data_IF_225264932935
#
_entry.id   IF_225264932935
#
_cell.length_a   1.000
_cell.length_b   1.000
_cell.length_c   1.000
_cell.angle_alpha   90.00
_cell.angle_beta   90.00
_cell.angle_gamma   90.00
#
_symmetry.space_group_name_H-M   'P 1'
#
loop_
_entity.id
_entity.type
_entity.pdbx_description
1 polymer ?
#
# COMPACT_ATOMS: atom_id res chain seq x y z
N UNK A 1 6.18 9.04 -12.40
CA UNK A 1 5.76 10.05 -12.03
C UNK A 1 4.26 9.93 -12.71
N UNK A 2 2.83 10.51 -12.38
CA UNK A 2 2.14 10.16 -12.67
C UNK A 2 1.68 11.52 -14.19
N UNK A 3 2.40 12.51 -13.72
CA UNK A 3 2.35 13.57 -14.72
C UNK A 3 3.51 12.76 -15.93
N UNK A 4 4.02 12.01 -16.09
CA UNK A 4 4.89 11.26 -16.97
C UNK A 4 4.26 10.99 -18.28
N UNK A 5 4.87 12.06 -19.34
CA UNK A 5 3.95 11.22 -21.06
C UNK A 5 5.46 10.54 -21.56
N UNK A 6 5.29 9.47 -21.54
CA UNK A 6 6.72 8.45 -22.04
C UNK A 6 6.76 8.90 -24.12
N UNK A 7 5.98 9.73 -24.23
CA UNK A 7 6.29 10.32 -25.76
C UNK A 7 6.88 11.54 -25.78
N UNK A 8 6.98 11.93 -24.47
CA UNK A 8 7.73 13.39 -24.78
C UNK A 8 9.25 13.43 -25.06
N UNK A 9 9.50 14.74 -25.68
CA UNK A 9 10.90 14.93 -26.34
C UNK A 9 11.19 15.91 -25.40
N UNK A 10 11.32 16.13 -24.39
CA UNK A 10 11.99 17.03 -23.58
C UNK A 10 11.29 16.92 -21.84
N UNK A 11 11.56 17.27 -21.24
CA UNK A 11 11.74 17.20 -19.91
C UNK A 11 10.37 17.59 -19.25
N UNK A 12 10.00 19.48 -20.14
CA UNK A 12 8.88 19.73 -19.49
C UNK A 12 7.99 19.06 -19.75
N UNK A 13 7.62 18.69 -20.97
CA UNK A 13 6.82 18.11 -21.79
C UNK A 13 6.32 16.68 -21.14
N UNK A 14 7.57 16.18 -20.74
CA UNK A 14 7.40 14.52 -19.75
C UNK A 14 6.72 14.90 -18.45
N UNK A 15 7.36 15.98 -17.84
CA UNK A 15 6.17 16.39 -16.57
C UNK A 15 5.17 17.35 -17.20
N UNK A 16 4.71 17.40 -17.41
CA UNK A 16 3.37 18.32 -17.88
C UNK A 16 2.33 18.06 -16.91
N UNK A 17 1.58 19.37 -16.48
CA UNK A 17 0.65 19.26 -15.82
C UNK A 17 -0.75 18.90 -16.39
N UNK A 18 -0.72 18.40 -18.08
CA UNK A 18 -1.76 18.11 -18.80
C UNK A 18 -1.64 16.66 -18.62
N UNK A 19 -1.10 16.35 -18.13
CA UNK A 19 -0.60 14.79 -17.94
C UNK A 19 -1.54 14.56 -16.34
N UNK A 20 -1.43 15.33 -15.72
CA UNK A 20 -1.65 14.92 -14.10
C UNK A 20 -3.50 14.57 -14.00
N UNK A 21 -3.92 13.11 -13.57
CA UNK A 21 -5.44 12.90 -13.56
C UNK A 21 -5.79 13.69 -12.54
N UNK A 22 -7.61 13.93 -13.64
CA UNK A 22 -8.04 15.15 -13.02
C UNK A 22 -8.60 15.09 -11.58
N UNK A 23 -8.70 14.07 -10.87
CA UNK A 23 -8.97 14.26 -9.53
C UNK A 23 -7.97 14.93 -8.08
N UNK A 24 -6.36 14.78 -9.35
CA UNK A 24 -5.40 15.80 -7.98
C UNK A 24 -5.65 17.24 -8.80
N UNK A 25 -4.83 17.65 -7.78
CA UNK A 25 -4.88 18.81 -7.59
C UNK A 25 -2.81 19.31 -8.10
N UNK A 26 -2.71 20.51 -8.83
CA UNK A 26 -1.51 20.91 -9.28
C UNK A 26 -1.14 22.08 -8.33
N UNK A 27 -1.85 22.66 -7.52
CA UNK A 27 -2.19 24.14 -6.14
C UNK A 27 -0.58 24.57 -5.80
N UNK A 28 0.05 23.10 -5.66
CA UNK A 28 1.68 23.16 -5.21
C UNK A 28 2.85 23.00 -6.21
N UNK A 29 2.09 23.07 -7.49
CA UNK A 29 3.20 22.65 -8.44
C UNK A 29 4.02 24.37 -8.90
N UNK A 30 5.09 24.35 -9.39
CA UNK A 30 5.66 25.12 -10.08
C UNK A 30 5.02 25.96 -11.37
N UNK A 31 3.59 24.71 -11.97
CA UNK A 31 3.16 24.66 -13.11
C UNK A 31 1.15 25.70 -12.52
N UNK A 32 1.48 26.07 -11.55
CA UNK A 32 0.09 26.24 -11.22
C UNK A 32 0.09 28.13 -11.85
N UNK A 33 1.14 28.67 -11.41
CA UNK A 33 1.57 29.82 -11.40
C UNK A 33 2.65 30.25 -11.50
N UNK A 34 4.07 29.54 -11.82
CA UNK A 34 5.25 29.66 -12.05
C UNK A 34 6.07 30.44 -10.95
N UNK A 35 5.41 30.56 -9.55
CA UNK A 35 6.01 31.15 -7.94
C UNK A 35 6.25 30.11 -7.20
N UNK A 36 5.62 28.81 -7.20
CA UNK A 36 6.28 27.50 -6.41
C UNK A 36 6.81 26.92 -7.02
N UNK A 37 8.01 27.08 -6.81
CA UNK A 37 8.95 25.50 -6.88
C UNK A 37 9.52 24.97 -5.67
N UNK A 38 8.59 23.77 -5.30
CA UNK A 38 8.91 22.74 -4.96
C UNK A 38 10.50 22.57 -4.47
N UNK A 39 11.38 23.11 -3.39
CA UNK A 39 12.38 22.17 -3.55
C UNK A 39 12.47 20.68 -3.31
N UNK A 40 13.16 19.91 -4.20
CA UNK A 40 13.62 18.53 -4.16
C UNK A 40 14.42 18.43 -2.61
N UNK A 41 13.96 17.36 -1.99
CA UNK A 41 15.00 16.98 -0.65
C UNK A 41 15.56 15.74 -0.90
N UNK A 42 16.81 16.02 -0.55
CA UNK A 42 17.58 14.64 -0.12
C UNK A 42 16.55 13.48 0.72
N UNK A 43 17.27 12.09 0.93
CA UNK A 43 16.29 11.34 1.57
C UNK A 43 16.87 11.33 3.01
N UNK A 44 18.07 11.54 3.53
CA UNK A 44 18.45 12.26 4.62
C UNK A 44 17.30 13.71 4.72
N UNK A 45 17.36 14.51 4.73
CA UNK A 45 16.55 15.83 4.79
C UNK A 45 14.71 15.22 4.94
N UNK A 46 14.42 14.16 4.14
CA UNK A 46 12.98 13.78 4.14
C UNK A 46 12.82 12.83 5.73
N UNK A 47 14.07 12.06 6.16
CA UNK A 47 14.54 11.11 7.28
C UNK A 47 13.95 12.07 8.35
N UNK A 48 15.15 13.39 8.35
CA UNK A 48 14.77 14.41 9.27
C UNK A 48 13.37 15.18 9.47
N UNK A 49 12.64 15.23 8.16
CA UNK A 49 11.38 16.14 8.41
C UNK A 49 10.42 15.25 8.95
N UNK A 50 10.36 14.17 8.30
CA UNK A 50 9.63 12.93 8.78
C UNK A 50 9.83 12.88 10.49
N UNK A 51 10.73 12.22 10.66
CA UNK A 51 11.09 11.77 12.07
C UNK A 51 10.71 13.53 13.34
N UNK A 52 10.72 14.57 12.55
CA UNK A 52 10.32 16.04 13.75
C UNK A 52 8.92 15.84 13.82
N UNK A 53 8.02 15.03 12.77
CA UNK A 53 6.33 15.03 13.03
C UNK A 53 6.51 14.00 13.41
N UNK A 54 7.27 12.92 13.93
CA UNK A 54 6.80 11.55 15.22
C UNK A 54 6.31 10.11 14.80
N UNK A 55 6.35 10.61 12.74
CA UNK A 55 6.02 9.44 11.87
C UNK A 55 6.58 8.66 11.65
N UNK A 56 6.33 7.45 10.93
CA UNK A 56 6.63 6.11 10.34
C UNK A 56 7.21 6.65 8.72
N UNK A 57 8.20 6.07 8.85
CA UNK A 57 8.79 6.44 7.11
C UNK A 57 8.23 4.97 6.38
N UNK A 58 7.67 4.59 4.70
CA UNK A 58 7.90 3.96 3.84
C UNK A 58 8.26 4.27 2.63
N UNK A 59 9.95 4.40 3.12
CA UNK A 59 10.51 4.64 2.01
C UNK A 59 10.23 4.06 0.70
N UNK A 60 10.56 4.09 -1.23
CA UNK A 60 10.29 2.93 -1.76
C UNK A 60 11.51 3.16 -2.95
N UNK A 61 12.63 2.18 -2.48
CA UNK A 61 13.54 1.78 -3.06
C UNK A 61 13.08 1.79 -4.77
N UNK A 62 13.30 2.74 -5.43
CA UNK A 62 13.47 2.72 -7.44
C UNK A 62 14.28 1.99 -7.84
N UNK A 63 13.76 1.03 -9.12
CA UNK A 63 14.54 0.60 -9.43
C UNK A 63 15.45 1.70 -11.02
N UNK A 64 16.59 1.24 -11.07
CA UNK A 64 17.40 2.45 -11.49
C UNK A 64 17.13 2.74 -12.71
N UNK A 65 17.52 3.96 -13.20
CA UNK A 65 18.13 5.16 -14.22
C UNK A 65 19.61 5.37 -13.66
N UNK A 66 21.37 5.05 -13.72
CA UNK A 66 21.92 5.20 -12.80
C UNK A 66 22.18 7.06 -12.86
N UNK A 67 22.00 7.25 -11.88
CA UNK A 67 22.60 8.79 -11.25
C UNK A 67 22.88 9.20 -10.48
N UNK A 68 23.93 10.30 -10.34
CA UNK A 68 24.62 11.05 -8.67
C UNK A 68 23.73 10.41 -7.84
N UNK A 69 22.25 10.96 -7.55
CA UNK A 69 21.43 10.91 -6.46
C UNK A 69 20.62 9.56 -5.88
N UNK A 70 21.38 8.64 -6.67
CA UNK A 70 20.27 7.39 -6.23
C UNK A 70 21.35 6.81 -5.20
N UNK A 71 20.20 5.94 -4.57
CA UNK A 71 20.51 5.52 -3.29
C UNK A 71 20.41 4.02 -3.29
N UNK A 72 21.72 3.02 -2.71
CA UNK A 72 21.64 1.50 -3.17
C UNK A 72 20.31 0.77 -2.16
N UNK A 73 20.69 -0.71 -1.84
CA UNK A 73 19.92 -1.13 -0.93
C UNK A 73 20.56 -1.13 0.33
N UNK A 74 21.54 -1.08 0.30
CA UNK A 74 22.42 -0.86 1.82
C UNK A 74 22.08 0.94 1.82
N UNK A 75 22.62 1.92 0.84
CA UNK A 75 23.03 2.79 1.41
C UNK A 75 21.43 3.37 1.91
N UNK A 76 20.17 3.37 1.66
CA UNK A 76 19.11 3.36 1.58
C UNK A 76 18.84 3.43 3.62
N UNK A 77 19.20 2.13 4.14
CA UNK A 77 19.73 1.55 5.33
C UNK A 77 20.19 2.23 5.91
N UNK A 78 21.46 2.54 5.68
CA UNK A 78 22.42 3.27 6.81
C UNK A 78 22.07 4.73 6.76
N UNK A 79 21.54 5.41 6.05
CA UNK A 79 20.89 6.78 6.31
C UNK A 79 19.99 6.58 7.28
N UNK A 80 18.77 5.45 7.64
CA UNK A 80 18.30 5.81 8.99
C UNK A 80 18.97 4.79 9.98
N UNK A 81 20.11 4.57 10.03
CA UNK A 81 20.93 3.98 11.05
C UNK A 81 21.42 5.60 11.35
N UNK A 82 22.39 6.30 10.65
CA UNK A 82 22.69 7.57 11.25
C UNK A 82 21.88 8.20 11.82
N UNK A 83 20.41 8.58 10.87
CA UNK A 83 19.75 9.11 11.90
C UNK A 83 19.43 8.71 12.95
N UNK A 84 19.49 7.42 13.51
CA UNK A 84 19.09 6.67 14.57
C UNK A 84 17.82 6.55 14.51
N UNK A 85 16.90 6.17 13.35
CA UNK A 85 15.87 6.18 13.58
C UNK A 85 16.00 4.14 13.81
N UNK A 86 14.27 4.06 14.56
CA UNK A 86 14.50 2.81 15.33
C UNK A 86 13.54 1.79 13.54
N UNK A 87 14.48 0.72 13.47
CA UNK A 87 13.98 -0.39 12.53
C UNK A 87 12.63 -0.12 12.28
N UNK A 88 11.69 -0.70 13.26
CA UNK A 88 10.21 -0.56 13.52
C UNK A 88 9.37 -0.02 12.88
N UNK A 89 9.89 1.75 12.59
CA UNK A 89 9.30 2.46 12.22
C UNK A 89 9.90 2.71 10.67
N UNK A 90 10.14 1.93 10.10
CA UNK A 90 11.16 1.74 8.72
C UNK A 90 9.73 0.88 8.20
N UNK A 91 9.72 1.00 6.74
CA UNK A 91 8.58 0.27 5.93
C UNK A 91 9.50 0.28 3.99
N UNK A 92 10.42 -0.07 4.42
CA UNK A 92 11.37 -0.22 3.28
C UNK A 92 10.50 -1.01 2.09
N UNK A 93 10.12 -0.79 1.04
CA UNK A 93 9.48 -0.95 -0.37
C UNK A 93 9.92 -1.02 -1.54
N UNK A 94 10.32 -2.42 -2.27
CA UNK A 94 10.90 -2.01 -3.46
C UNK A 94 10.04 -2.83 -4.38
N UNK A 95 9.92 -2.59 -5.56
CA UNK A 95 9.35 -3.87 -6.82
C UNK A 95 10.50 -4.92 -7.46
N UNK A 96 12.04 -4.65 -7.23
CA UNK A 96 12.77 -5.46 -6.57
C UNK A 96 13.03 -6.48 -6.14
N UNK A 97 12.63 -8.07 -6.47
CA UNK A 97 12.50 -9.29 -5.31
C UNK A 97 14.06 -8.93 -4.74
N UNK A 98 15.36 -9.00 -5.40
CA UNK A 98 16.66 -8.82 -5.07
C UNK A 98 16.80 -7.72 -3.62
N UNK A 99 16.01 -6.86 -3.82
CA UNK A 99 16.33 -5.45 -3.08
C UNK A 99 15.71 -6.22 -1.54
N UNK A 100 14.33 -7.02 -1.96
CA UNK A 100 13.64 -7.23 -0.53
C UNK A 100 14.77 -8.52 0.27
N UNK A 101 15.16 -9.42 -0.90
CA UNK A 101 15.77 -10.65 -0.31
C UNK A 101 17.12 -10.14 0.32
N UNK A 102 17.70 -9.19 -0.14
CA UNK A 102 18.97 -8.44 0.59
C UNK A 102 18.97 -7.85 1.87
N UNK A 103 17.88 -7.40 1.91
CA UNK A 103 17.03 -6.43 3.06
C UNK A 103 17.08 -7.37 4.51
N UNK A 104 16.47 -8.74 3.96
CA UNK A 104 16.04 -9.60 4.88
C UNK A 104 17.22 -10.30 5.36
N UNK A 105 18.59 -10.38 4.65
CA UNK A 105 19.67 -11.18 4.53
C UNK A 105 20.44 -10.78 5.62
N UNK A 106 21.03 -9.13 5.33
CA UNK A 106 22.00 -8.52 5.64
C UNK A 106 21.18 -7.75 6.62
N UNK A 107 19.74 -6.77 6.72
CA UNK A 107 19.61 -5.57 7.51
C UNK A 107 17.99 -6.40 8.26
N UNK A 108 18.15 -8.00 9.28
CA UNK A 108 17.21 -8.79 10.04
C UNK A 108 16.19 -7.53 10.01
N UNK A 109 16.70 -6.41 10.90
CA UNK A 109 15.90 -5.88 12.02
C UNK A 109 14.93 -4.76 11.04
N UNK A 110 15.58 -4.40 9.60
CA UNK A 110 14.65 -3.60 8.44
C UNK A 110 14.13 -4.47 8.14
N UNK A 111 14.76 -5.85 7.80
CA UNK A 111 14.05 -7.04 6.76
C UNK A 111 12.48 -7.47 7.25
N UNK A 112 12.49 -7.16 8.41
CA UNK A 112 11.33 -7.95 8.97
C UNK A 112 9.99 -7.23 8.59
N UNK A 113 10.38 -5.86 7.92
CA UNK A 113 8.95 -5.55 7.43
C UNK A 113 9.24 -4.67 6.79
N UNK A 114 9.88 -5.18 5.82
CA UNK A 114 10.33 -5.03 4.12
C UNK A 114 9.14 -5.48 3.50
N UNK A 115 8.73 -4.40 2.40
CA UNK A 115 7.08 -4.86 1.50
C UNK A 115 7.53 -4.72 0.31
N UNK A 116 7.16 -6.04 -0.43
CA UNK A 116 7.75 -6.41 -1.83
C UNK A 116 6.62 -5.90 -2.54
N UNK A 117 6.90 -4.87 -3.24
CA UNK A 117 5.34 -4.50 -4.01
C UNK A 117 5.39 -5.28 -5.65
N UNK A 118 4.22 -5.43 -5.94
CA UNK A 118 3.89 -6.16 -6.70
C UNK A 118 3.01 -5.28 -8.02
N UNK A 119 3.87 -5.36 -9.01
CA UNK A 119 3.54 -4.42 -9.92
C UNK A 119 3.45 -4.85 -11.12
N UNK A 120 2.63 -6.45 -10.86
CA UNK A 120 1.96 -7.34 -12.38
C UNK A 120 1.20 -6.24 -12.86
N UNK A 121 0.87 -6.38 -13.99
CA UNK A 121 0.02 -5.78 -15.00
C UNK A 121 -1.33 -7.15 -15.20
N UNK A 122 -0.91 -8.04 -14.90
CA UNK A 122 -1.60 -9.27 -14.97
C UNK A 122 -2.41 -9.61 -14.05
N UNK A 123 -3.80 -10.09 -13.74
CA UNK A 123 -4.47 -10.35 -12.80
C UNK A 123 -4.07 -11.23 -11.85
N UNK A 124 -3.95 -11.37 -10.44
CA UNK A 124 -3.61 -12.69 -10.03
C UNK A 124 -2.02 -12.52 -9.40
N UNK A 125 -1.25 -11.68 -10.03
CA UNK A 125 -0.18 -11.10 -9.70
C UNK A 125 1.06 -12.35 -8.87
N UNK A 126 1.60 -11.81 -7.60
CA UNK A 126 2.34 -12.83 -6.90
C UNK A 126 1.41 -13.62 -6.14
N UNK A 127 0.19 -14.07 -6.36
CA UNK A 127 -0.77 -14.51 -5.55
C UNK A 127 -0.56 -16.14 -6.15
N UNK A 128 -0.22 -16.71 -7.57
CA UNK A 128 0.61 -18.08 -7.15
C UNK A 128 1.71 -18.30 -6.65
N UNK A 129 2.70 -17.20 -6.35
CA UNK A 129 4.08 -17.18 -5.82
C UNK A 129 3.92 -16.90 -3.94
N UNK A 130 2.81 -16.77 -3.24
CA UNK A 130 2.46 -16.62 -2.52
C UNK A 130 3.46 -16.93 -1.42
N UNK A 131 3.42 -18.90 -1.02
CA UNK A 131 3.88 -19.72 -0.58
C UNK A 131 5.34 -19.70 -0.59
N UNK A 132 5.81 -19.56 -1.69
CA UNK A 132 7.58 -19.54 -2.13
C UNK A 132 7.95 -17.95 -1.14
N UNK A 133 6.90 -17.04 -1.73
CA UNK A 133 7.39 -15.07 -1.11
C UNK A 133 7.36 -15.86 0.14
N UNK A 134 6.39 -16.50 1.18
CA UNK A 134 6.60 -16.87 2.67
C UNK A 134 7.31 -17.31 3.01
N UNK A 135 8.01 -18.55 2.17
CA UNK A 135 9.14 -19.32 2.78
C UNK A 135 10.33 -18.62 2.39
N UNK A 136 10.90 -17.86 1.79
CA UNK A 136 11.81 -16.86 1.46
C UNK A 136 12.22 -15.92 2.47
N UNK A 137 11.13 -15.47 3.42
CA UNK A 137 11.37 -14.60 4.50
C UNK A 137 10.46 -13.23 4.13
N UNK A 138 9.30 -13.08 3.43
CA UNK A 138 8.97 -12.24 3.24
C UNK A 138 7.69 -12.20 3.87
N UNK A 139 7.43 -10.70 4.94
CA UNK A 139 6.21 -10.99 5.17
C UNK A 139 5.06 -9.67 5.11
N UNK A 140 5.16 -8.55 4.20
CA UNK A 140 4.55 -8.11 3.92
C UNK A 140 4.42 -8.00 2.19
N UNK A 141 3.50 -7.89 1.57
CA UNK A 141 3.48 -8.07 0.20
C UNK A 141 2.30 -6.87 -0.17
N UNK A 142 2.73 -5.81 -0.97
CA UNK A 142 2.09 -4.72 -1.73
C UNK A 142 1.53 -4.45 -3.36
N UNK A 143 0.00 -5.25 -3.12
CA UNK A 143 0.19 -5.33 -4.55
C UNK A 143 -0.93 -4.20 -5.28
N UNK A 144 -1.49 -4.03 -6.33
CA UNK A 144 -2.44 -3.16 -6.93
C UNK A 144 -3.95 -3.61 -6.13
N UNK A 145 -4.58 -2.34 -5.72
CA UNK A 145 -5.93 -2.67 -5.43
C UNK A 145 -6.84 -3.65 -6.10
N UNK A 146 -6.64 -3.67 -7.36
CA UNK A 146 -7.95 -4.52 -8.27
C UNK A 146 -7.02 -6.13 -8.32
N UNK A 147 -6.12 -6.31 -7.54
CA UNK A 147 -5.83 -7.85 -7.63
C UNK A 147 -6.54 -8.30 -6.23
N UNK A 148 -6.91 -7.86 -5.82
CA UNK A 148 -7.53 -7.97 -4.03
C UNK A 148 -8.89 -8.28 -4.20
N UNK A 149 -9.73 -7.79 -5.32
CA UNK A 149 -11.25 -7.53 -4.97
C UNK A 149 -11.24 -8.33 -6.21
N UNK A 150 -12.60 -9.15 -6.10
CA UNK A 150 -13.46 -9.63 -7.38
C UNK A 150 -14.83 -9.03 -7.56
N UNK A 151 -15.98 -9.01 -8.64
CA UNK A 151 -17.40 -9.06 -7.68
C UNK A 151 -17.73 -10.17 -7.47
N UNK A 152 -18.44 -9.58 -6.51
CA UNK A 152 -19.68 -11.36 -5.82
C UNK A 152 -20.33 -11.92 -6.90
N UNK A 153 -20.30 -13.17 -6.56
CA UNK A 153 -21.50 -13.68 -7.56
C UNK A 153 -22.87 -13.33 -8.82
N UNK A 154 -22.87 -11.92 -7.34
CA UNK A 154 -24.27 -11.25 -8.04
C UNK A 154 -24.12 -10.02 -8.87
N UNK A 155 -22.89 -10.02 -9.18
CA UNK A 155 -22.22 -8.88 -9.84
C UNK A 155 -22.74 -7.13 -8.74
N UNK A 156 -22.68 -7.22 -7.64
CA UNK A 156 -23.38 -5.83 -6.69
C UNK A 156 -22.37 -5.68 -5.57
N UNK A 157 -21.31 -6.69 -5.33
CA UNK A 157 -20.56 -6.06 -4.26
C UNK A 157 -19.10 -7.20 -4.28
N UNK A 158 -18.29 -6.41 -3.10
CA UNK A 158 -16.89 -7.33 -3.70
C UNK A 158 -16.66 -7.84 -2.58
N UNK A 159 -15.78 -8.87 -3.21
CA UNK A 159 -15.48 -10.13 -2.28
C UNK A 159 -13.75 -10.30 -2.15
N UNK A 160 -12.85 -10.73 -1.56
CA UNK A 160 -11.68 -11.30 -1.54
C UNK A 160 -11.57 -12.09 -2.75
N UNK A 161 -10.39 -11.54 -3.83
CA UNK A 161 -10.01 -12.85 -4.65
C UNK A 161 -9.28 -14.08 -4.48
N UNK A 162 -8.91 -14.62 -5.68
CA UNK A 162 -7.88 -15.39 -5.40
C UNK A 162 -6.35 -15.36 -4.79
N UNK A 163 -5.92 -14.16 -5.42
CA UNK A 163 -4.72 -13.40 -4.82
C UNK A 163 -4.97 -13.38 -3.43
N UNK A 164 -5.40 -12.41 -3.19
CA UNK A 164 -6.04 -12.20 -1.31
C UNK A 164 -5.89 -12.95 -0.65
N UNK A 165 -6.76 -14.47 -1.36
CA UNK A 165 -6.87 -15.23 -0.33
C UNK A 165 -5.61 -16.04 -0.23
N UNK A 166 -5.12 -16.74 -1.20
CA UNK A 166 -3.67 -16.81 -1.73
C UNK A 166 -2.39 -16.90 -0.91
N UNK A 167 -2.45 -15.30 -0.49
CA UNK A 167 -1.66 -14.39 0.32
C UNK A 167 -1.88 -14.52 1.64
N UNK A 168 -3.16 -14.65 1.92
CA UNK A 168 -3.38 -14.76 3.38
C UNK A 168 -2.72 -16.18 3.37
N UNK A 169 -3.42 -16.82 3.00
CA UNK A 169 -3.11 -19.09 3.37
C UNK A 169 -1.60 -19.00 3.64
N UNK A 170 -1.09 -18.40 2.99
CA UNK A 170 0.01 -18.68 2.49
C UNK A 170 1.20 -17.38 4.64
N UNK A 171 0.23 -17.01 4.81
CA UNK A 171 1.14 -16.19 6.02
C UNK A 171 1.12 -14.57 5.31
N UNK A 172 0.90 -14.13 4.76
CA UNK A 172 1.48 -12.56 3.74
C UNK A 172 0.68 -11.66 4.23
N UNK A 173 1.23 -10.47 5.09
CA UNK A 173 0.39 -9.43 5.31
C UNK A 173 0.43 -8.59 4.01
N UNK A 174 -0.86 -8.17 3.83
CA UNK A 174 -1.27 -7.48 2.90
C UNK A 174 -1.20 -5.86 3.24
N UNK A 175 -0.73 -4.99 2.62
CA UNK A 175 -0.41 -3.70 1.88
C UNK A 175 -1.19 -3.18 0.78
N UNK A 176 -1.77 -2.19 0.46
CA UNK A 176 -2.24 -1.99 -0.81
C UNK A 176 -2.30 -0.60 -1.28
N UNK A 177 -1.70 -0.22 -2.34
CA UNK A 177 -1.70 0.99 -3.09
C UNK A 177 -2.98 1.16 -4.92
N UNK A 178 -3.42 2.23 -4.99
CA UNK A 178 -3.46 3.36 -4.46
C UNK A 178 -5.16 3.61 -4.45
N UNK A 179 -5.69 3.80 -3.18
CA UNK A 179 -7.20 4.02 -3.17
C UNK A 179 -7.79 4.31 -4.13
N UNK A 180 -7.65 5.90 -4.55
CA UNK A 180 -8.07 6.82 -5.53
C UNK A 180 -8.05 6.13 -6.84
N UNK A 181 -6.91 5.46 -6.99
CA UNK A 181 -6.54 5.43 -8.62
C UNK A 181 -7.86 4.43 -9.72
N UNK A 182 -8.64 4.23 -8.52
CA UNK A 182 -10.78 3.85 -9.00
C UNK A 182 -10.21 2.56 -10.16
N UNK A 183 -9.62 1.67 -9.91
CA UNK A 183 -9.55 0.62 -10.73
C UNK A 183 -10.31 -0.24 -10.50
N UNK A 184 -10.95 -0.96 -11.83
CA UNK A 184 -12.18 -1.58 -12.11
C UNK A 184 -11.35 -3.01 -11.01
N UNK A 185 -12.48 -4.06 -10.58
CA UNK A 185 -12.41 -5.03 -10.29
C UNK A 185 -12.45 -6.15 -11.80
N UNK A 186 -12.11 -7.37 -11.50
CA UNK A 186 -12.01 -8.59 -12.05
C UNK A 186 -13.44 -8.91 -12.22
N UNK A 187 -13.68 -9.89 -13.32
CA UNK A 187 -15.25 -10.13 -13.03
C UNK A 187 -14.94 -11.44 -11.88
N UNK A 188 -16.13 -11.83 -11.51
CA UNK A 188 -16.17 -12.71 -9.99
C UNK A 188 -15.39 -14.18 -10.63
N UNK A 189 -13.78 -14.69 -9.87
CA UNK A 189 -13.82 -15.47 -10.19
C UNK A 189 -14.29 -16.67 -10.62
N UNK A 190 -15.44 -17.46 -10.33
CA UNK A 190 -16.34 -18.11 -10.29
C UNK A 190 -17.03 -18.07 -11.21
N UNK A 191 -17.36 -16.88 -11.99
CA UNK A 191 -18.40 -16.76 -12.94
C UNK A 191 -18.15 -16.89 -14.01
N UNK A 192 -19.10 -17.66 -14.67
CA UNK A 192 -18.97 -17.87 -16.41
C UNK A 192 -19.36 -16.59 -16.76
N UNK A 193 -18.30 -15.13 -17.76
CA UNK A 193 -18.38 -14.79 -18.44
C UNK A 193 -19.70 -13.44 -18.46
N UNK A 194 -20.80 -13.52 -17.04
CA UNK A 194 -21.82 -13.24 -17.11
C UNK A 194 -21.71 -12.14 -15.71
N UNK A 195 -21.21 -11.67 -15.16
CA UNK A 195 -20.85 -11.16 -14.19
C UNK A 195 -19.76 -9.89 -14.78
N UNK A 196 -20.47 -8.79 -14.93
CA UNK A 196 -19.41 -7.58 -15.17
C UNK A 196 -18.39 -7.32 -14.31
N UNK A 197 -17.61 -6.67 -14.98
CA UNK A 197 -16.32 -6.23 -13.40
C UNK A 197 -17.37 -5.29 -12.89
N UNK A 198 -16.38 -4.94 -11.98
CA UNK A 198 -17.76 -3.31 -10.91
C UNK A 198 -15.89 -2.20 -11.66
N UNK A 199 -17.04 -1.08 -11.99
CA UNK A 199 -15.95 0.61 -12.89
C UNK A 199 -16.05 1.25 -12.22
N UNK A 200 -16.77 0.91 -10.37
CA UNK A 200 -16.71 2.20 -9.77
C UNK A 200 -17.11 1.77 -8.14
N UNK A 201 -16.18 2.46 -7.56
CA UNK A 201 -16.56 2.29 -5.68
C UNK A 201 -16.77 3.11 -5.06
N UNK A 202 -17.46 3.00 -4.16
CA UNK A 202 -17.41 4.13 -3.04
C UNK A 202 -16.10 3.79 -1.92
N UNK A 203 -15.10 4.71 -1.99
CA UNK A 203 -13.80 4.17 -1.59
C UNK A 203 -13.83 3.59 -0.13
N UNK A 204 -14.83 4.38 0.90
CA UNK A 204 -15.37 3.68 1.77
C UNK A 204 -16.22 2.45 2.36
N UNK A 205 -16.35 2.10 1.34
CA UNK A 205 -16.91 0.51 1.39
C UNK A 205 -16.18 -0.07 0.43
N UNK A 206 -15.17 0.41 -0.47
CA UNK A 206 -13.26 -0.50 -0.95
C UNK A 206 -12.48 -0.16 0.31
N UNK A 207 -12.50 0.44 0.95
CA UNK A 207 -11.39 0.83 2.02
C UNK A 207 -12.05 -0.20 3.56
N UNK A 208 -13.32 -0.65 4.00
CA UNK A 208 -14.02 -1.51 4.75
C UNK A 208 -14.00 -2.91 4.14
N UNK A 209 -14.54 -3.30 2.66
CA UNK A 209 -13.95 -4.22 2.41
C UNK A 209 -12.37 -4.79 2.35
N UNK A 210 -11.59 -4.06 2.24
CA UNK A 210 -10.16 -4.49 2.36
C UNK A 210 -9.54 -4.73 3.92
N UNK A 211 -10.57 -3.87 4.59
CA UNK A 211 -10.14 -3.99 5.86
C UNK A 211 -10.95 -5.26 6.53
N UNK A 212 -11.75 -5.66 6.17
CA UNK A 212 -12.90 -6.61 6.81
C UNK A 212 -11.74 -8.15 6.09
N UNK A 213 -11.37 -8.02 4.76
CA UNK A 213 -10.34 -9.69 4.38
C UNK A 213 -9.19 -9.32 4.65
N UNK A 214 -8.70 -8.64 5.81
CA UNK A 214 -7.29 -8.14 6.75
C UNK A 214 -6.46 -7.85 6.12
N UNK A 215 -6.17 -6.79 5.07
CA UNK A 215 -4.96 -6.07 4.56
C UNK A 215 -5.14 -5.11 5.70
N UNK A 216 -4.08 -4.84 6.02
CA UNK A 216 -3.46 -3.96 7.30
C UNK A 216 -2.45 -2.83 6.85
N UNK A 217 -2.22 -2.31 5.81
CA UNK A 217 -2.47 -0.72 5.09
C UNK A 217 -2.60 -0.46 4.10
N UNK A 218 -3.00 0.45 3.51
CA UNK A 218 -2.82 0.90 2.19
C UNK A 218 -2.79 2.53 1.80
N UNK A 219 -2.33 2.39 0.45
CA UNK A 219 -1.49 3.82 0.09
C UNK A 219 -2.85 4.53 -0.22
N UNK A 220 -2.57 5.85 0.05
CA UNK A 220 -3.99 6.84 -0.39
C UNK A 220 -3.47 7.94 -0.60
N UNK A 221 -3.82 8.35 -1.62
CA UNK A 221 -3.14 10.42 -2.21
C UNK A 221 -4.57 11.12 -0.85
N UNK A 222 -4.98 11.03 -1.04
CA UNK A 222 -6.05 11.50 0.19
C UNK A 222 -5.97 10.99 1.59
N UNK A 223 -4.68 11.40 2.55
CA UNK A 223 -4.99 10.65 3.83
C UNK A 223 -6.03 11.17 4.84
N UNK A 224 -6.54 12.13 4.37
CA UNK A 224 -8.48 12.87 4.81
C UNK A 224 -9.44 11.45 5.08
N UNK A 225 -9.28 10.42 3.96
CA UNK A 225 -10.12 9.80 3.46
C UNK A 225 -10.15 8.57 4.23
N UNK A 226 -8.74 8.24 4.70
CA UNK A 226 -8.65 7.05 5.32
C UNK A 226 -8.48 7.00 6.68
N UNK A 227 -8.29 8.58 7.19
CA UNK A 227 -8.25 8.96 8.43
C UNK A 227 -9.09 8.95 9.35
N UNK A 228 -10.64 9.61 8.37
CA UNK A 228 -11.60 9.30 8.84
C UNK A 228 -12.39 8.23 9.15
N UNK A 229 -12.36 7.43 7.87
CA UNK A 229 -12.53 5.98 8.15
C UNK A 229 -12.07 5.38 9.27
N UNK A 230 -11.23 5.33 9.62
CA UNK A 230 -10.07 4.46 10.46
C UNK A 230 -10.69 5.06 12.44
N UNK A 231 -11.28 6.31 12.29
CA UNK A 231 -11.28 7.39 13.35
C UNK A 231 -12.95 6.74 13.72
N UNK A 232 -14.14 6.32 12.80
CA UNK A 232 -14.98 5.96 12.68
C UNK A 232 -14.97 4.60 13.62
N UNK A 233 -13.89 3.67 12.74
CA UNK A 233 -14.07 2.57 13.05
C UNK A 233 -13.43 2.23 15.04
N UNK A 234 -12.44 3.07 14.98
CA UNK A 234 -12.34 3.20 16.17
C UNK A 234 -13.47 3.73 17.26
N UNK A 235 -14.00 4.68 17.13
CA UNK A 235 -15.14 5.52 17.33
C UNK A 235 -15.89 3.85 17.89
N UNK A 236 -16.34 3.24 16.86
CA UNK A 236 -17.34 2.01 17.05
C UNK A 236 -16.91 1.27 17.70
N UNK A 237 -15.26 0.94 17.93
CA UNK A 237 -14.74 -0.23 19.05
C UNK A 237 -14.96 0.46 20.23
N UNK A 238 -14.57 2.00 20.59
CA UNK A 238 -15.11 1.84 22.00
C UNK A 238 -16.30 2.08 22.56
N UNK A 239 -17.27 2.28 21.61
CA UNK A 239 -18.60 2.54 22.08
C UNK A 239 -19.17 0.94 22.26
N UNK A 240 -18.73 0.05 21.81
CA UNK A 240 -19.27 -1.36 22.08
C UNK A 240 -19.09 -2.27 23.39
N UNK A 241 -20.40 -2.39 24.17
CA UNK A 241 -20.12 -2.53 25.45
C UNK A 241 -19.10 -3.89 25.47
N UNK A 242 -18.28 -3.81 26.10
CA UNK A 242 -17.38 -5.64 26.84
C UNK A 242 -18.60 -6.83 26.46
N UNK A 243 -18.78 -7.06 25.16
CA UNK A 243 -20.15 -7.86 24.97
C UNK A 243 -19.30 -10.11 24.91
N UNK A 244 -19.29 -9.87 25.76
CA UNK A 244 -19.17 -11.15 26.58
C UNK A 244 -19.21 -12.41 25.14
N UNK A 245 -17.87 -12.88 24.78
CA UNK A 245 -17.87 -14.07 23.84
C UNK A 245 -17.47 -13.62 22.22
N UNK A 246 -15.77 -14.45 22.34
CA UNK A 246 -15.54 -13.93 21.10
C UNK A 246 -16.25 -15.39 19.86
N UNK A 247 -17.68 -15.30 20.20
CA UNK A 247 -18.29 -16.19 19.06
C UNK A 247 -18.80 -15.36 18.39
N UNK A 248 -19.19 -14.61 18.78
CA UNK A 248 -19.96 -13.55 17.39
C UNK A 248 -18.59 -12.65 16.16
N UNK A 249 -17.81 -12.19 16.59
CA UNK A 249 -16.60 -11.54 16.30
C UNK A 249 -16.05 -12.85 15.39
N UNK A 250 -15.98 -14.41 15.40
CA UNK A 250 -15.55 -15.24 14.58
C UNK A 250 -16.54 -15.49 13.56
N UNK A 251 -17.81 -14.67 13.48
CA UNK A 251 -18.84 -15.02 12.57
C UNK A 251 -19.01 -14.29 11.63
N UNK A 252 -18.33 -12.96 11.46
CA UNK A 252 -18.36 -11.74 11.12
C UNK A 252 -17.05 -11.64 10.06
N UNK A 253 -16.09 -12.22 10.67
CA UNK A 253 -14.40 -11.84 10.41
C UNK A 253 -13.47 -12.81 9.79
N UNK A 254 -13.97 -14.03 10.63
CA UNK A 254 -13.25 -14.90 10.41
C UNK A 254 -11.42 -15.10 10.23
N UNK A 255 -11.24 -13.87 11.36
CA UNK A 255 -10.24 -13.94 12.13
C UNK A 255 -9.43 -15.14 13.01
N UNK A 256 -8.93 -15.63 13.06
CA UNK A 256 -8.30 -16.61 13.96
C UNK A 256 -7.66 -16.00 14.85
N UNK A 257 -7.31 -14.99 15.24
CA UNK A 257 -6.81 -14.30 16.33
C UNK A 257 -7.74 -12.98 17.48
N UNK A 258 -8.26 -13.44 18.30
CA UNK A 258 -9.39 -12.65 19.43
C UNK A 258 -7.80 -12.27 19.97
N UNK A 259 -8.22 -10.35 19.83
CA UNK A 259 -8.08 -9.88 21.32
C UNK A 259 -6.70 -9.28 21.28
N UNK A 260 -6.11 -8.61 20.37
CA UNK A 260 -4.75 -8.06 20.12
C UNK A 260 -5.27 -6.43 20.25
N UNK A 261 -5.33 -5.78 21.15
CA UNK A 261 -5.70 -4.06 21.21
C UNK A 261 -4.60 -3.61 20.16
N UNK A 262 -4.05 -3.91 19.02
CA UNK A 262 -3.67 -2.94 18.65
C UNK A 262 -4.77 -1.42 17.72
N UNK A 263 -3.92 -0.73 18.99
CA UNK A 263 -4.81 0.60 18.69
C UNK A 263 -4.53 1.43 17.43
N UNK A 264 -5.36 1.95 16.64
CA UNK A 264 -5.26 2.83 15.49
C UNK A 264 -3.72 3.17 15.56
N UNK A 265 -3.44 3.96 16.24
CA UNK A 265 -1.99 4.02 16.80
C UNK A 265 -0.39 3.28 16.24
N UNK A 266 -1.29 1.80 16.67
CA UNK A 266 -0.30 0.82 15.89
C UNK A 266 -0.33 0.41 14.51
N UNK A 267 -1.30 0.61 14.00
CA UNK A 267 -1.64 0.23 12.35
C UNK A 267 -1.39 1.30 11.79
N UNK A 268 -1.64 2.49 11.66
CA UNK A 268 -0.92 3.59 11.04
C UNK A 268 0.29 4.54 11.54
#
# INVERSE_FOLDING_TARGET
MDSSKASATSAAAYMSMDNTATFRTDLYSDAWDGTVCPTLVTHKESIALINAAGRKFTPELKTYFSWSGSLTYDQVVDEYKQAKVEPSRVWLQSFNEPDIMWWIQNEPAFGAQAVMLDGSAIFGGFGHRAGYLASAGVRYIAPQLGHLIASNANGTGLVPSAYARNATAAGLKIITWTVERNYGCSPAEASTRATPPCTSFNELELIDTLYKMGVVGVFSDWPATVTFYASCIDHLRTKRPAASTCGEVKAIWNRSGCCGAQSAREVF
#
